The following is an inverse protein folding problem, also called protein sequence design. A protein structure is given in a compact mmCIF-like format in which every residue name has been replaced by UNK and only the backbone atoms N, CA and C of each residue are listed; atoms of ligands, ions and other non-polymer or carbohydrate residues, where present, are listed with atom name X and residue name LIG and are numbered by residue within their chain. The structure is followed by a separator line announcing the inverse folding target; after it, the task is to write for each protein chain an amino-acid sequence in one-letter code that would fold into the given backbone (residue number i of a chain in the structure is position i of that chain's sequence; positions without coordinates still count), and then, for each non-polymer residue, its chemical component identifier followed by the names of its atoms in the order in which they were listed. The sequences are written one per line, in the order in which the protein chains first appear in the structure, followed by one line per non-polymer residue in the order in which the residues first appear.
data_IF_824354136839
#
_entry.id   IF_824354136839
#
_cell.length_a   1.000
_cell.length_b   1.000
_cell.length_c   1.000
_cell.angle_alpha   90.00
_cell.angle_beta   90.00
_cell.angle_gamma   90.00
#
_symmetry.space_group_name_H-M   'P 1'
#
loop_
_entity.id
_entity.type
_entity.pdbx_description
1 polymer ?
#
# COMPACT_ATOMS: atom_id res chain seq x y z
N UNK A 1 -14.67 20.55 -13.92
CA UNK A 1 -14.49 19.14 -13.86
C UNK A 1 -15.03 18.25 -12.20
N UNK A 2 -16.15 17.90 -12.39
CA UNK A 2 -15.95 17.32 -10.68
C UNK A 2 -16.11 15.63 -10.89
N UNK A 3 -14.57 15.64 -10.07
CA UNK A 3 -14.73 14.20 -9.96
C UNK A 3 -15.62 12.92 -9.28
N UNK A 4 -16.20 12.74 -9.81
CA UNK A 4 -17.12 11.86 -9.38
C UNK A 4 -16.99 11.04 -8.37
N UNK A 5 -17.62 10.15 -7.25
CA UNK A 5 -16.84 9.64 -6.15
C UNK A 5 -16.15 8.81 -6.52
N UNK A 6 -14.48 8.66 -6.00
CA UNK A 6 -13.66 7.94 -6.21
C UNK A 6 -13.94 6.60 -5.55
N UNK A 7 -14.04 5.49 -6.29
CA UNK A 7 -14.27 4.09 -5.64
C UNK A 7 -13.41 3.77 -5.10
N UNK A 8 -13.92 3.70 -3.45
CA UNK A 8 -13.58 3.80 -2.24
C UNK A 8 -13.14 2.26 -1.34
N UNK A 9 -11.87 1.51 -2.19
CA UNK A 9 -11.82 0.56 -1.86
C UNK A 9 -11.47 0.33 -0.55
N UNK A 10 -12.43 -1.02 -0.14
CA UNK A 10 -11.90 -1.06 1.27
C UNK A 10 -10.24 -1.52 1.95
N UNK A 11 -10.29 -0.66 3.01
CA UNK A 11 -9.25 -0.92 3.58
C UNK A 11 -9.05 -2.28 4.16
N UNK A 12 -8.01 -2.98 4.19
CA UNK A 12 -7.49 -4.53 3.95
C UNK A 12 -6.22 -4.64 4.91
N UNK A 13 -5.80 -5.57 5.63
CA UNK A 13 -4.14 -6.05 6.16
C UNK A 13 -3.75 -6.50 5.24
N UNK A 14 -2.11 -6.33 5.66
CA UNK A 14 -0.94 -6.48 4.48
C UNK A 14 -0.27 -7.06 5.83
N UNK A 15 0.83 -8.29 5.09
CA UNK A 15 1.56 -8.95 5.82
C UNK A 15 3.06 -8.09 4.83
N UNK A 16 4.04 -7.45 5.35
CA UNK A 16 5.40 -7.22 5.42
C UNK A 16 5.98 -8.68 4.79
N UNK A 17 6.24 -8.78 3.88
CA UNK A 17 7.11 -10.14 3.20
C UNK A 17 8.50 -9.83 3.11
N UNK A 18 8.70 -8.63 2.91
CA UNK A 18 10.22 -8.30 3.24
C UNK A 18 10.89 -6.82 3.26
N UNK A 19 12.00 -6.58 3.77
CA UNK A 19 12.20 -5.78 4.20
C UNK A 19 14.01 -5.15 3.56
N UNK A 20 14.08 -4.26 2.49
CA UNK A 20 15.29 -4.14 2.09
C UNK A 20 16.16 -2.92 2.35
N UNK A 21 16.81 -2.54 2.77
CA UNK A 21 17.62 -0.97 2.63
C UNK A 21 18.67 -0.83 1.61
N UNK A 22 18.16 -0.17 0.78
CA UNK A 22 18.48 -0.11 -0.77
C UNK A 22 19.65 1.56 -0.59
N UNK A 23 19.46 2.27 0.14
CA UNK A 23 20.70 3.17 0.58
C UNK A 23 20.44 3.56 2.06
N UNK A 24 21.02 4.55 2.61
CA UNK A 24 21.18 4.89 4.09
C UNK A 24 19.73 5.91 4.33
N UNK A 25 19.29 6.41 3.19
CA UNK A 25 18.00 7.02 3.10
C UNK A 25 16.56 6.26 2.40
N UNK A 26 17.05 5.23 1.84
CA UNK A 26 15.85 4.67 1.22
C UNK A 26 15.87 2.79 1.99
N UNK A 27 14.45 2.78 2.36
CA UNK A 27 14.28 1.47 2.55
C UNK A 27 13.23 1.38 1.95
N UNK A 28 13.10 -0.25 1.06
CA UNK A 28 11.85 -0.92 0.48
C UNK A 28 11.22 -1.85 1.41
N UNK A 29 10.00 -1.81 1.15
CA UNK A 29 9.13 -2.97 1.93
C UNK A 29 7.88 -3.67 0.90
N UNK A 30 8.11 -4.65 0.79
CA UNK A 30 7.02 -5.47 0.36
C UNK A 30 5.81 -6.01 1.08
N UNK A 31 4.42 -5.85 0.36
CA UNK A 31 3.82 -6.27 1.13
C UNK A 31 3.14 -7.45 0.55
N UNK A 32 2.50 -8.22 0.87
CA UNK A 32 1.46 -9.24 0.60
C UNK A 32 -0.04 -9.08 1.22
N UNK A 33 -1.02 -8.44 0.25
CA UNK A 33 -2.41 -7.81 0.64
C UNK A 33 -3.18 -9.50 1.33
N UNK A 34 -3.86 -9.31 1.97
CA UNK A 34 -4.95 -10.54 2.69
C UNK A 34 -5.20 -10.88 1.55
N UNK A 35 -6.32 -9.83 0.78
CA UNK A 35 -7.06 -10.17 -0.82
C UNK A 35 -6.67 -9.10 -1.73
N UNK A 36 -5.65 -10.50 -2.46
CA UNK A 36 -4.88 -9.58 -3.98
C UNK A 36 -6.12 -8.83 -5.07
N UNK A 37 -5.42 -7.72 -5.95
CA UNK A 37 -6.00 -6.50 -6.83
C UNK A 37 -4.80 -6.73 -7.14
N UNK A 38 -5.71 -6.37 -8.65
CA UNK A 38 -5.33 -5.85 -9.84
C UNK A 38 -4.98 -4.18 -10.02
N UNK A 39 -3.29 -3.75 -10.25
CA UNK A 39 -3.04 -2.70 -10.06
C UNK A 39 -2.50 -1.84 -11.74
N UNK A 40 -2.76 -0.54 -12.45
CA UNK A 40 -2.47 -0.13 -13.19
C UNK A 40 -0.96 -0.30 -13.07
N UNK A 41 0.26 0.38 -14.23
CA UNK A 41 1.42 0.86 -13.87
C UNK A 41 1.31 2.39 -13.14
N UNK A 42 2.23 2.87 -12.41
CA UNK A 42 1.96 4.71 -12.26
C UNK A 42 0.82 4.55 -11.22
N UNK A 43 -0.36 3.58 -10.46
CA UNK A 43 -0.98 3.84 -9.83
C UNK A 43 -0.04 3.45 -8.65
N UNK A 44 -1.10 4.53 -7.28
CA UNK A 44 -0.14 4.53 -5.65
C UNK A 44 -1.29 3.77 -4.90
N UNK A 45 -0.74 3.21 -3.96
CA UNK A 45 -2.03 3.21 -2.77
C UNK A 45 -1.83 3.36 -1.35
N UNK A 46 -2.76 3.53 -0.65
CA UNK A 46 -2.79 3.77 0.65
C UNK A 46 -2.25 3.12 1.40
N UNK A 47 -1.09 3.57 2.42
CA UNK A 47 -0.87 2.90 3.78
C UNK A 47 -1.02 3.32 5.15
N UNK A 48 -1.34 2.82 5.28
CA UNK A 48 -2.25 3.10 7.13
C UNK A 48 -1.74 2.23 7.84
N UNK A 49 -0.44 2.47 8.85
CA UNK A 49 0.14 1.66 9.80
C UNK A 49 -1.20 1.71 10.80
N UNK A 50 -1.22 0.62 11.57
CA UNK A 50 -2.09 0.57 12.72
C UNK A 50 -1.02 -0.12 13.77
N UNK A 51 -0.70 0.61 15.04
CA UNK A 51 -0.38 0.39 15.81
C UNK A 51 -1.24 0.68 17.31
N UNK A 52 -1.61 -0.45 17.80
CA UNK A 52 -2.11 0.30 19.41
C UNK A 52 -1.37 1.09 19.74
N UNK A 53 -1.53 1.89 21.15
CA UNK A 53 -0.55 3.36 21.82
C UNK A 53 -0.02 2.38 22.79
#
# INVERSE_FOLDING_TARGET
MNAGPQPQSPWQAATIARIEKRTPRVTSFWFRPSRPFTHLAGQHVDIRLTAPD
#
